data_IF_581132773075
#
_entry.id   IF_581132773075
#
_cell.length_a   1.000
_cell.length_b   1.000
_cell.length_c   1.000
_cell.angle_alpha   90.00
_cell.angle_beta   90.00
_cell.angle_gamma   90.00
#
_symmetry.space_group_name_H-M   'P 1'
#
loop_
_entity.id
_entity.type
_entity.pdbx_description
1 polymer ?
#
# COMPACT_ATOMS: atom_id res chain seq x y z
N UNK A 1 -4.17 -16.35 -8.60
CA UNK A 1 -3.72 -15.23 -8.95
C UNK A 1 -5.03 -14.03 -8.39
N UNK A 2 -4.32 -13.14 -7.77
CA UNK A 2 -5.58 -12.34 -7.64
C UNK A 2 -6.42 -11.67 -8.16
N UNK A 3 -7.87 -12.30 -8.16
CA UNK A 3 -9.03 -11.70 -9.17
C UNK A 3 -8.68 -10.20 -9.54
N UNK A 4 -8.62 -10.03 -10.63
CA UNK A 4 -8.65 -8.61 -10.78
C UNK A 4 -10.04 -7.79 -11.70
N UNK A 5 -10.14 -6.82 -11.44
CA UNK A 5 -11.67 -5.73 -11.40
C UNK A 5 -12.30 -6.44 -13.03
N UNK A 6 -10.58 -6.80 -13.99
CA UNK A 6 -11.18 -7.80 -15.06
C UNK A 6 -12.00 -8.41 -15.19
N UNK A 7 -11.86 -9.10 -14.30
CA UNK A 7 -12.90 -10.59 -13.83
C UNK A 7 -13.84 -10.51 -14.06
N UNK A 8 -14.65 -9.31 -13.86
CA UNK A 8 -16.02 -8.35 -13.39
C UNK A 8 -16.55 -7.77 -14.68
N UNK A 9 -17.83 -8.40 -15.43
CA UNK A 9 -18.91 -7.60 -16.12
C UNK A 9 -19.23 -6.26 -15.04
N UNK A 10 -18.25 -5.12 -15.48
CA UNK A 10 -18.26 -3.97 -14.72
C UNK A 10 -19.43 -3.13 -15.64
N UNK A 11 -20.27 -2.53 -15.06
CA UNK A 11 -20.89 -1.44 -15.60
C UNK A 11 -20.33 -0.08 -15.05
N UNK A 12 -20.07 1.01 -16.07
CA UNK A 12 -19.20 1.92 -15.60
C UNK A 12 -20.38 3.09 -16.07
N UNK A 13 -20.21 3.61 -14.76
CA UNK A 13 -21.58 4.83 -14.34
C UNK A 13 -20.83 5.93 -13.80
N UNK A 14 -20.64 7.37 -14.36
CA UNK A 14 -20.65 8.59 -14.09
C UNK A 14 -21.04 9.53 -14.30
N UNK A 15 -21.55 10.17 -12.98
CA UNK A 15 -22.86 10.96 -13.15
C UNK A 15 -22.84 12.33 -13.53
N UNK A 16 -21.44 12.61 -14.26
CA UNK A 16 -21.52 13.90 -15.36
C UNK A 16 -21.87 13.57 -16.63
N UNK A 17 -22.21 12.40 -16.76
CA UNK A 17 -22.21 11.75 -17.94
C UNK A 17 -23.21 10.51 -18.53
N UNK A 18 -23.31 10.19 -17.68
CA UNK A 18 -24.63 9.49 -17.83
C UNK A 18 -26.22 9.36 -17.06
N UNK A 19 -25.95 10.74 -15.88
CA UNK A 19 -26.83 11.56 -15.39
C UNK A 19 -26.63 10.60 -13.88
N UNK A 20 -28.38 10.83 -12.81
CA UNK A 20 -28.12 10.67 -11.72
C UNK A 20 -28.75 9.13 -12.03
N UNK A 21 -28.55 8.32 -11.29
CA UNK A 21 -28.47 6.61 -10.32
C UNK A 21 -30.46 6.65 -10.84
N UNK A 22 -30.27 6.03 -11.77
CA UNK A 22 -32.34 6.18 -11.98
C UNK A 22 -32.60 4.69 -12.59
N UNK A 23 -33.70 3.97 -11.82
CA UNK A 23 -34.60 2.88 -11.99
C UNK A 23 -34.15 1.80 -13.56
N UNK A 24 -33.69 2.79 -14.47
CA UNK A 24 -33.14 2.12 -15.83
C UNK A 24 -31.77 2.19 -16.09
N UNK A 25 -30.97 3.02 -15.33
CA UNK A 25 -29.69 2.16 -14.64
C UNK A 25 -29.78 1.20 -14.36
N UNK A 26 -30.53 0.49 -13.19
CA UNK A 26 -30.64 -0.96 -12.51
C UNK A 26 -30.83 -2.13 -13.80
N UNK A 27 -31.96 -1.37 -14.55
CA UNK A 27 -32.15 -2.46 -15.81
C UNK A 27 -30.96 -2.85 -16.45
N UNK A 28 -31.03 -1.57 -16.82
CA UNK A 28 -29.23 -1.85 -17.71
C UNK A 28 -28.87 -2.41 -16.75
N UNK A 29 -28.22 -2.85 -16.12
CA UNK A 29 -27.62 -3.38 -14.78
C UNK A 29 -27.60 -4.86 -15.20
N UNK A 30 -28.73 -5.18 -15.13
CA UNK A 30 -29.66 -6.38 -15.06
C UNK A 30 -29.17 -7.24 -16.04
N UNK A 31 -30.02 -6.28 -17.40
CA UNK A 31 -30.26 -6.73 -18.49
C UNK A 31 -28.88 -6.85 -19.27
N UNK A 32 -28.05 -5.86 -18.87
CA UNK A 32 -26.20 -6.50 -19.32
C UNK A 32 -25.92 -7.29 -18.63
N UNK A 33 -26.47 -8.26 -17.47
CA UNK A 33 -25.52 -9.28 -16.76
C UNK A 33 -24.25 -9.34 -16.37
N UNK A 34 -24.08 -7.69 -15.54
CA UNK A 34 -23.64 -6.89 -14.80
C UNK A 34 -22.70 -7.79 -13.30
N UNK A 35 -22.04 -8.12 -12.93
CA UNK A 35 -21.75 -8.36 -11.36
C UNK A 35 -20.70 -7.43 -10.74
N UNK A 36 -20.25 -6.35 -11.32
CA UNK A 36 -19.11 -5.68 -10.98
C UNK A 36 -20.39 -4.16 -11.65
N UNK A 37 -19.90 -2.66 -10.56
CA UNK A 37 -20.00 -1.50 -10.55
C UNK A 37 -18.98 -0.28 -10.53
N UNK A 38 -18.65 -0.11 -11.77
CA UNK A 38 -17.65 1.74 -11.32
C UNK A 38 -18.46 2.67 -11.11
N UNK A 39 -18.89 3.03 -9.86
CA UNK A 39 -19.77 4.64 -9.75
C UNK A 39 -18.73 5.36 -9.50
N UNK A 40 -18.88 6.76 -10.14
CA UNK A 40 -18.02 7.84 -9.76
C UNK A 40 -19.06 9.15 -9.09
N UNK A 41 -19.21 9.24 -8.36
CA UNK A 41 -20.04 10.75 -7.69
C UNK A 41 -19.84 11.41 -8.18
N UNK A 42 -20.75 12.69 -8.34
CA UNK A 42 -20.80 13.78 -8.71
C UNK A 42 -19.93 15.07 -8.00
N UNK A 43 -18.73 15.81 -9.16
CA UNK A 43 -17.59 16.43 -8.43
C UNK A 43 -18.45 17.72 -8.09
N UNK A 44 -17.19 18.08 -6.92
CA UNK A 44 -17.85 18.81 -6.18
C UNK A 44 -19.62 19.07 -4.97
N UNK A 45 -20.08 17.66 -5.34
CA UNK A 45 -21.59 17.77 -4.78
C UNK A 45 -20.97 16.40 -4.02
N UNK A 46 -21.45 16.30 -2.76
CA UNK A 46 -21.47 14.60 -2.05
C UNK A 46 -22.70 14.04 -1.92
N UNK A 47 -22.86 13.26 -2.75
CA UNK A 47 -23.92 12.33 -2.90
C UNK A 47 -24.20 11.58 -1.48
N UNK A 48 -25.68 11.61 -1.05
CA UNK A 48 -26.32 11.24 -0.08
C UNK A 48 -26.22 9.94 0.32
N UNK A 49 -26.46 9.33 -0.12
CA UNK A 49 -26.60 7.47 -0.01
C UNK A 49 -25.97 6.32 -0.73
N UNK A 50 -25.73 5.36 -0.69
CA UNK A 50 -25.52 4.18 -1.69
C UNK A 50 -26.70 3.06 -2.32
N UNK A 51 -27.91 3.55 -1.20
CA UNK A 51 -28.77 2.54 -0.59
C UNK A 51 -29.10 1.99 -2.49
N UNK A 52 -28.87 2.52 -3.36
CA UNK A 52 -30.05 2.23 -4.76
C UNK A 52 -28.47 0.57 -4.34
N UNK A 53 -27.40 0.65 -4.13
CA UNK A 53 -26.66 -0.84 -4.22
C UNK A 53 -27.44 -1.68 -3.86
N UNK A 54 -28.49 -1.50 -3.17
CA UNK A 54 -29.44 -3.45 -2.65
C UNK A 54 -30.01 -3.59 -3.69
N UNK A 55 -30.66 -2.66 -4.77
CA UNK A 55 -31.28 -3.06 -5.82
C UNK A 55 -30.05 -4.03 -6.93
N UNK A 56 -29.03 -3.76 -6.79
CA UNK A 56 -28.30 -5.25 -7.79
C UNK A 56 -27.84 -6.23 -7.60
N UNK A 57 -28.31 -6.85 -8.28
CA UNK A 57 -28.52 -8.23 -8.02
C UNK A 57 -26.69 -8.84 -8.57
N UNK A 58 -26.48 -9.98 -7.62
CA UNK A 58 -25.21 -10.35 -7.44
C UNK A 58 -24.15 -9.71 -7.81
N UNK A 59 -23.92 -8.32 -7.25
CA UNK A 59 -22.93 -7.50 -7.36
C UNK A 59 -21.69 -7.93 -6.36
N UNK A 60 -20.74 -8.34 -7.33
CA UNK A 60 -19.10 -8.98 -6.57
C UNK A 60 -18.15 -7.77 -6.22
N UNK A 61 -17.93 -7.15 -7.98
CA UNK A 61 -16.92 -5.94 -7.99
C UNK A 61 -17.69 -4.50 -7.82
N UNK A 62 -17.54 -3.74 -6.36
CA UNK A 62 -17.61 -2.49 -6.56
C UNK A 62 -16.47 -1.72 -6.46
N UNK A 63 -16.87 -0.44 -7.28
CA UNK A 63 -15.53 0.76 -7.40
C UNK A 63 -16.69 1.72 -7.35
N UNK A 64 -16.02 2.59 -5.85
CA UNK A 64 -16.76 3.95 -5.89
C UNK A 64 -15.89 5.13 -5.73
N UNK A 65 -15.86 6.06 -6.36
CA UNK A 65 -15.22 7.09 -6.01
C UNK A 65 -15.75 8.40 -5.72
N UNK A 66 -15.67 9.15 -5.31
CA UNK A 66 -16.21 10.63 -5.62
C UNK A 66 -16.60 11.08 -3.67
N UNK A 67 -17.36 12.02 -3.20
CA UNK A 67 -17.86 12.06 -1.93
C UNK A 67 -19.21 11.67 -1.58
N UNK A 68 -18.70 10.69 -0.68
CA UNK A 68 -20.43 9.90 0.11
C UNK A 68 -20.74 10.29 0.99
N UNK A 69 -22.03 11.01 1.44
CA UNK A 69 -22.16 10.79 3.34
C UNK A 69 -22.16 9.80 3.74
N UNK A 70 -23.18 8.66 3.08
CA UNK A 70 -23.45 7.38 3.72
C UNK A 70 -22.96 6.39 2.46
N UNK A 71 -21.98 5.47 2.90
CA UNK A 71 -22.07 4.06 2.10
C UNK A 71 -22.46 3.02 2.94
N UNK A 72 -22.84 2.81 3.97
CA UNK A 72 -22.84 1.96 4.89
C UNK A 72 -23.79 1.15 4.32
N UNK A 73 -24.64 1.19 2.98
CA UNK A 73 -25.48 0.16 2.47
C UNK A 73 -24.44 -1.00 1.81
N UNK A 74 -23.45 -1.10 1.48
CA UNK A 74 -22.36 -1.94 1.04
C UNK A 74 -22.21 -2.71 2.35
N UNK A 75 -22.81 -2.66 3.85
CA UNK A 75 -22.78 -3.82 4.32
C UNK A 75 -23.74 -4.94 4.42
N UNK A 76 -24.11 -4.65 3.79
CA UNK A 76 -25.52 -5.66 3.64
C UNK A 76 -25.38 -6.62 2.16
N UNK A 77 -24.08 -5.99 1.37
CA UNK A 77 -24.23 -6.69 0.61
C UNK A 77 -22.69 -7.76 0.39
N UNK A 78 -22.98 -9.00 0.83
CA UNK A 78 -22.30 -10.00 1.36
C UNK A 78 -21.40 -10.92 0.33
N UNK A 79 -22.18 -10.56 -1.13
CA UNK A 79 -21.55 -11.28 -2.01
C UNK A 79 -20.49 -10.45 -2.99
N UNK A 80 -20.27 -9.01 -2.79
CA UNK A 80 -18.82 -8.60 -2.99
C UNK A 80 -17.36 -9.43 -2.41
N UNK A 81 -16.65 -9.24 -3.96
CA UNK A 81 -15.19 -10.09 -3.58
C UNK A 81 -14.13 -8.82 -4.07
N UNK A 82 -14.37 -7.79 -4.56
CA UNK A 82 -13.65 -6.55 -4.92
C UNK A 82 -14.38 -5.30 -4.17
N UNK A 83 -13.76 -4.61 -3.33
CA UNK A 83 -13.91 -3.43 -2.48
C UNK A 83 -13.24 -2.45 -2.89
N UNK A 84 -13.97 -1.34 -3.73
CA UNK A 84 -13.05 -0.25 -3.53
C UNK A 84 -14.26 1.19 -3.42
N UNK A 85 -13.62 1.62 -2.27
CA UNK A 85 -14.46 2.35 -1.47
C UNK A 85 -13.67 3.92 -0.91
N UNK A 86 -13.53 4.78 -2.06
CA UNK A 86 -12.78 6.15 -1.75
C UNK A 86 -13.71 7.18 -1.87
N UNK A 87 -14.50 7.26 -0.73
CA UNK A 87 -15.57 8.02 -0.68
C UNK A 87 -16.06 9.03 0.21
N UNK A 88 -14.51 9.12 1.15
CA UNK A 88 -14.45 10.17 1.78
C UNK A 88 -15.46 10.03 3.06
N UNK A 89 -16.75 8.75 3.49
CA UNK A 89 -17.39 8.74 4.05
C UNK A 89 -17.24 8.48 5.63
N UNK A 90 -17.47 9.03 6.70
CA UNK A 90 -17.17 9.32 7.75
C UNK A 90 -18.00 7.73 8.26
N UNK A 91 -18.62 7.31 7.70
CA UNK A 91 -19.24 5.85 8.77
C UNK A 91 -19.06 4.81 8.66
N UNK A 92 -18.43 4.03 9.87
CA UNK A 92 -17.93 3.01 9.85
C UNK A 92 -18.48 2.32 9.12
N UNK A 93 -17.23 1.35 8.81
CA UNK A 93 -17.77 -0.38 8.06
C UNK A 93 -17.72 -1.16 8.08
N UNK A 94 -18.50 -1.87 8.55
CA UNK A 94 -18.90 -3.18 8.76
C UNK A 94 -17.82 -4.51 8.02
N UNK A 95 -16.35 -3.97 7.67
CA UNK A 95 -16.02 -5.22 6.90
C UNK A 95 -16.10 -6.57 7.28
N UNK A 96 -16.42 -6.82 8.85
CA UNK A 96 -16.10 -8.49 9.20
C UNK A 96 -17.47 -8.81 9.05
N UNK A 97 -18.52 -8.50 7.62
CA UNK A 97 -19.56 -9.31 7.36
C UNK A 97 -19.46 -9.47 5.73
N UNK A 98 -18.23 -9.04 5.12
CA UNK A 98 -18.00 -9.23 3.77
C UNK A 98 -17.56 -10.34 3.33
N UNK A 99 -17.35 -11.26 3.69
CA UNK A 99 -16.60 -12.70 4.32
C UNK A 99 -16.32 -13.31 2.80
N UNK A 100 -16.30 -12.46 1.77
CA UNK A 100 -16.01 -13.04 0.36
C UNK A 100 -14.89 -12.14 -0.19
N UNK A 101 -14.72 -10.70 0.95
CA UNK A 101 -14.32 -9.68 0.33
C UNK A 101 -12.48 -10.59 -0.01
N UNK A 102 -12.11 -10.20 -0.77
CA UNK A 102 -10.51 -10.53 -1.30
C UNK A 102 -9.59 -9.29 -1.54
N UNK A 103 -10.09 -8.23 -2.44
CA UNK A 103 -9.29 -7.14 -2.29
C UNK A 103 -10.15 -6.30 -1.87
N UNK A 104 -9.63 -5.22 -0.60
CA UNK A 104 -10.37 -4.20 0.46
C UNK A 104 -9.33 -2.68 -0.17
N UNK A 105 -10.04 -1.54 -0.97
CA UNK A 105 -9.59 -0.29 -0.98
C UNK A 105 -10.24 0.54 -0.34
N UNK A 106 -9.88 1.23 1.22
CA UNK A 106 -10.91 2.16 1.37
C UNK A 106 -9.84 3.47 2.36
N UNK A 107 -10.69 4.44 2.31
CA UNK A 107 -10.41 5.51 2.82
C UNK A 107 -10.32 5.63 4.67
N UNK A 108 -9.40 6.38 5.62
CA UNK A 108 -9.32 5.67 6.73
C UNK A 108 -10.86 5.71 7.60
N UNK A 109 -11.03 4.96 7.89
CA UNK A 109 -12.58 4.79 8.86
C UNK A 109 -11.43 4.88 10.72
N UNK A 110 -12.91 5.50 11.04
CA UNK A 110 -12.68 5.21 12.49
C UNK A 110 -12.49 4.22 12.96
N UNK A 111 -12.97 2.88 12.87
CA UNK A 111 -12.41 1.55 12.80
C UNK A 111 -12.45 0.87 12.09
N UNK A 112 -11.15 -0.16 11.46
CA UNK A 112 -10.54 -1.05 10.80
C UNK A 112 -10.70 -2.26 11.45
N UNK A 113 -10.52 -2.47 12.98
CA UNK A 113 -10.80 -3.15 13.51
C UNK A 113 -11.65 -5.12 12.93
N UNK A 114 -12.80 -4.58 12.10
CA UNK A 114 -13.35 -5.72 10.93
C UNK A 114 -12.33 -6.70 10.19
N UNK A 115 -11.25 -5.84 10.32
CA UNK A 115 -10.38 -6.48 8.89
C UNK A 115 -10.10 -8.14 9.53
N UNK A 116 -9.83 -7.74 10.92
CA UNK A 116 -8.96 -8.93 11.68
C UNK A 116 -10.01 -10.19 11.25
N UNK A 117 -11.13 -10.03 10.76
CA UNK A 117 -12.20 -11.41 10.65
C UNK A 117 -12.44 -11.68 9.15
N UNK A 118 -11.51 -10.95 8.06
CA UNK A 118 -11.56 -11.02 6.78
C UNK A 118 -10.11 -11.93 6.67
N UNK A 119 -9.96 -13.48 6.67
CA UNK A 119 -9.22 -14.51 6.26
C UNK A 119 -8.80 -14.42 5.13
N UNK A 120 -9.90 -14.19 4.23
CA UNK A 120 -9.70 -14.51 2.43
C UNK A 120 -9.01 -13.06 2.14
N UNK A 121 -8.57 -12.01 2.82
CA UNK A 121 -8.00 -10.81 2.44
C UNK A 121 -6.50 -11.22 1.32
N UNK A 122 -6.54 -11.11 -0.07
CA UNK A 122 -5.16 -11.24 -0.41
C UNK A 122 -4.69 -9.74 -0.57
N UNK A 123 -5.47 -8.65 -0.92
CA UNK A 123 -5.23 -7.06 -1.37
C UNK A 123 -5.79 -6.48 -0.20
N UNK A 124 -4.92 -5.66 0.58
CA UNK A 124 -5.53 -4.21 1.52
C UNK A 124 -4.74 -3.03 1.05
N UNK A 125 -5.46 -1.92 0.86
CA UNK A 125 -4.84 -0.52 0.68
C UNK A 125 -5.61 0.52 1.47
N UNK A 126 -5.07 1.17 2.56
CA UNK A 126 -5.96 2.51 3.11
C UNK A 126 -4.86 3.50 2.81
N UNK A 127 -6.45 4.10 2.39
CA UNK A 127 -5.95 5.32 1.68
C UNK A 127 -6.10 6.24 3.07
N UNK A 128 -5.32 7.71 3.27
CA UNK A 128 -5.17 8.55 4.73
C UNK A 128 -5.53 7.97 5.93
N UNK A 129 -4.83 6.55 5.91
CA UNK A 129 -5.01 6.16 7.46
C UNK A 129 -4.38 6.80 8.34
N UNK A 130 -4.91 6.53 9.74
CA UNK A 130 -4.06 7.23 10.68
C UNK A 130 -3.67 6.33 11.80
N UNK A 131 -3.72 5.09 11.59
CA UNK A 131 -2.88 4.06 12.89
C UNK A 131 -1.26 4.01 12.44
N UNK A 132 -0.79 4.12 13.71
CA UNK A 132 0.58 4.07 14.43
C UNK A 132 1.02 2.32 14.41
N UNK A 133 0.28 1.23 14.08
CA UNK A 133 0.47 0.17 13.91
C UNK A 133 -0.35 -0.62 13.53
N UNK A 134 0.22 -1.72 12.86
CA UNK A 134 -0.61 -3.34 11.79
C UNK A 134 -1.14 -3.92 13.00
N UNK A 135 -1.97 -3.90 14.18
CA UNK A 135 -2.05 -4.68 15.22
C UNK A 135 -3.86 -5.09 14.40
N UNK A 136 -4.36 -4.26 13.86
CA UNK A 136 -5.45 -4.31 13.04
C UNK A 136 -5.55 -5.46 12.18
N UNK A 137 -4.85 -5.64 11.42
CA UNK A 137 -4.13 -6.79 10.68
C UNK A 137 -5.00 -8.24 11.00
N UNK A 138 -4.59 -8.60 12.39
CA UNK A 138 -4.81 -9.97 12.67
C UNK A 138 -4.11 -10.59 12.00
N UNK A 139 -4.39 -11.92 11.69
CA UNK A 139 -3.77 -13.37 10.69
C UNK A 139 -4.68 -13.24 9.60
N UNK A 140 -3.47 -13.07 8.55
CA UNK A 140 -3.93 -12.89 7.24
C UNK A 140 -2.82 -13.79 6.11
N UNK A 141 -3.03 -14.93 6.37
CA UNK A 141 -2.62 -15.70 5.71
C UNK A 141 -2.76 -16.00 4.13
N UNK A 142 -3.57 -15.40 3.26
CA UNK A 142 -3.35 -14.86 2.30
C UNK A 142 -3.30 -13.54 1.34
N UNK A 143 -2.70 -12.75 2.53
CA UNK A 143 -2.59 -11.38 2.21
C UNK A 143 -1.12 -11.23 0.95
N UNK A 144 -1.15 -10.92 -0.06
CA UNK A 144 0.18 -10.86 -0.46
C UNK A 144 0.11 -9.35 -0.83
N UNK A 145 -0.71 -8.13 -1.20
CA UNK A 145 -0.11 -7.09 -1.15
C UNK A 145 -0.88 -6.08 0.35
N UNK A 146 0.26 -5.55 0.71
CA UNK A 146 -0.28 -4.21 2.01
C UNK A 146 0.29 -2.75 1.32
N UNK A 147 -0.84 -1.95 1.45
CA UNK A 147 -0.76 -0.48 0.94
C UNK A 147 -1.21 0.17 2.24
N UNK A 148 -0.44 1.34 2.69
CA UNK A 148 -0.82 2.46 3.52
C UNK A 148 -0.26 3.50 2.76
N UNK A 149 -1.08 4.39 2.29
CA UNK A 149 -1.29 5.99 2.33
C UNK A 149 -1.48 6.50 3.81
N UNK A 150 -0.80 7.66 4.73
CA UNK A 150 -0.73 7.87 5.79
C UNK A 150 -1.08 9.22 5.63
N UNK A 151 -0.73 9.82 6.71
CA UNK A 151 -0.53 11.59 7.07
C UNK A 151 0.92 11.17 8.03
N UNK A 152 1.99 12.55 7.45
CA UNK A 152 2.91 12.44 8.16
C UNK A 152 3.27 11.98 9.73
N UNK A 153 3.51 10.83 10.08
CA UNK A 153 3.41 10.47 11.16
C UNK A 153 4.49 9.04 11.11
N UNK A 154 4.72 8.30 12.87
CA UNK A 154 5.13 7.39 12.61
C UNK A 154 5.00 6.16 12.86
N UNK A 155 5.35 4.91 12.57
CA UNK A 155 4.60 3.79 12.07
C UNK A 155 5.19 3.09 12.36
N UNK A 156 4.70 2.02 13.33
CA UNK A 156 5.65 0.34 14.12
C UNK A 156 4.91 -0.74 12.99
N UNK A 157 5.51 -1.56 12.17
CA UNK A 157 5.15 -2.71 11.54
C UNK A 157 4.81 -3.69 12.75
N UNK A 158 4.53 -4.10 13.37
CA UNK A 158 3.78 -5.17 14.78
C UNK A 158 2.48 -5.35 13.92
N UNK A 159 2.61 -6.72 13.96
CA UNK A 159 1.36 -6.94 13.75
C UNK A 159 0.95 -7.96 11.95
N UNK A 160 2.22 -7.22 11.65
CA UNK A 160 2.73 -7.67 10.02
C UNK A 160 3.39 -9.34 10.03
N UNK A 161 3.54 -9.57 11.17
CA UNK A 161 4.35 -10.88 11.00
C UNK A 161 3.54 -12.42 10.15
N UNK A 162 2.57 -12.23 10.78
CA UNK A 162 1.61 -13.20 10.62
C UNK A 162 1.37 -13.22 9.00
N UNK A 163 0.90 -12.28 8.14
CA UNK A 163 1.13 -11.92 6.94
C UNK A 163 2.38 -13.01 6.44
N UNK A 164 2.40 -14.16 6.18
CA UNK A 164 3.31 -15.07 5.74
C UNK A 164 3.41 -15.23 4.07
N UNK A 165 2.49 -14.68 3.70
CA UNK A 165 2.17 -14.87 2.05
C UNK A 165 2.58 -13.29 1.26
N UNK A 166 3.22 -12.86 2.22
CA UNK A 166 2.99 -11.20 1.77
C UNK A 166 4.41 -10.97 0.42
N UNK A 167 3.68 -10.40 -0.83
CA UNK A 167 4.94 -10.34 -1.25
C UNK A 167 5.40 -9.05 -1.41
N UNK A 168 4.49 -8.11 -1.20
CA UNK A 168 4.41 -6.56 -1.57
C UNK A 168 4.25 -5.57 -0.40
N UNK A 169 4.92 -5.00 -0.02
CA UNK A 169 4.45 -4.24 1.25
C UNK A 169 4.93 -2.17 0.51
N UNK A 170 3.76 -1.87 0.29
CA UNK A 170 3.69 -0.41 0.24
C UNK A 170 3.61 0.72 1.26
N UNK A 171 4.61 1.30 2.05
CA UNK A 171 4.12 2.13 2.96
C UNK A 171 4.30 3.68 2.61
N UNK A 172 3.42 4.63 2.85
CA UNK A 172 3.68 5.88 2.34
C UNK A 172 3.19 6.86 3.45
N UNK A 173 4.23 8.08 3.48
CA UNK A 173 3.96 9.35 4.63
C UNK A 173 3.62 8.83 5.73
N UNK A 174 4.53 7.80 6.07
CA UNK A 174 5.14 7.57 7.71
C UNK A 174 6.42 7.14 7.82
N UNK A 175 6.94 7.52 8.49
CA UNK A 175 8.24 6.84 9.01
C UNK A 175 8.04 5.38 9.70
N UNK A 176 8.44 4.65 9.07
CA UNK A 176 8.74 3.46 10.19
C UNK A 176 10.00 3.38 10.81
N UNK A 177 9.36 2.84 12.17
CA UNK A 177 10.76 2.88 13.26
C UNK A 177 11.62 1.76 13.20
N UNK A 178 11.20 1.17 12.82
CA UNK A 178 11.89 -0.93 12.70
C UNK A 178 11.41 -1.68 11.64
N UNK A 179 12.44 -2.60 11.04
CA UNK A 179 11.89 -3.25 10.36
C UNK A 179 11.58 -5.00 11.11
N UNK A 180 12.24 -4.72 12.02
CA UNK A 180 12.45 -5.92 12.36
C UNK A 180 11.02 -7.15 12.51
N UNK A 181 9.38 -6.68 12.67
CA UNK A 181 8.38 -7.28 12.31
C UNK A 181 8.59 -8.23 10.40
N UNK A 182 9.66 -7.52 9.83
CA UNK A 182 9.31 -8.21 8.07
C UNK A 182 10.09 -9.37 8.05
N UNK A 183 11.32 -9.75 9.32
CA UNK A 183 12.09 -10.85 9.09
C UNK A 183 12.12 -11.87 9.21
N UNK A 184 10.39 -12.79 9.36
CA UNK A 184 9.60 -13.81 8.59
C UNK A 184 9.19 -13.80 7.17
N UNK A 185 9.19 -13.01 6.64
CA UNK A 185 7.87 -12.62 5.80
C UNK A 185 9.14 -13.00 4.23
N UNK A 186 9.61 -14.08 4.47
CA UNK A 186 10.28 -14.41 3.18
C UNK A 186 9.73 -14.72 2.01
N UNK A 187 8.54 -14.18 1.29
CA UNK A 187 8.17 -14.08 0.13
C UNK A 187 8.28 -12.68 -0.71
N UNK A 188 8.40 -11.76 0.37
CA UNK A 188 8.90 -10.69 0.12
C UNK A 188 9.56 -10.20 -1.86
N UNK A 189 8.69 -9.71 -2.32
CA UNK A 189 9.75 -9.22 -3.27
C UNK A 189 9.72 -7.36 -3.47
N UNK A 190 8.88 -7.27 -3.00
CA UNK A 190 9.17 -5.56 -3.37
C UNK A 190 8.56 -4.58 -1.73
N UNK A 191 9.55 -3.87 -1.78
CA UNK A 191 9.36 -3.31 -0.10
C UNK A 191 9.39 -1.69 -0.83
N UNK A 192 8.67 -0.62 -0.32
CA UNK A 192 8.44 0.50 -0.78
C UNK A 192 8.12 1.65 0.65
N UNK A 193 9.23 1.48 1.19
CA UNK A 193 9.02 2.72 2.07
C UNK A 193 8.85 4.71 1.64
N UNK A 194 7.94 5.41 1.71
CA UNK A 194 8.33 6.77 1.48
C UNK A 194 7.74 7.38 2.33
N UNK A 195 9.01 8.28 3.85
CA UNK A 195 8.56 8.67 4.63
C UNK A 195 8.29 10.41 4.51
N UNK A 196 7.64 11.09 5.28
CA UNK A 196 7.27 12.76 5.41
C UNK A 196 8.74 13.15 5.46
N UNK A 197 9.04 14.19 4.18
CA UNK A 197 10.30 15.04 4.33
C UNK A 197 10.10 15.90 5.66
N UNK A 198 9.15 16.29 6.34
CA UNK A 198 8.98 17.47 6.90
C UNK A 198 9.31 16.73 8.89
N UNK A 199 9.29 15.28 8.50
CA UNK A 199 9.71 14.31 9.83
C UNK A 199 11.36 14.23 10.10
N UNK A 200 11.81 14.64 11.53
CA UNK A 200 13.03 14.81 11.66
C UNK A 200 13.28 13.32 11.33
N UNK A 201 14.85 12.79 10.97
CA UNK A 201 15.04 11.75 10.71
C UNK A 201 15.80 10.60 11.91
N UNK A 202 15.11 10.49 12.48
CA UNK A 202 14.88 9.81 14.05
C UNK A 202 14.81 8.13 14.40
N UNK A 203 14.64 7.65 13.11
CA UNK A 203 14.54 6.40 13.12
C UNK A 203 15.88 5.65 12.85
N UNK A 204 16.30 4.18 13.14
CA UNK A 204 17.48 3.60 12.64
C UNK A 204 17.00 2.44 12.15
N UNK A 205 17.26 2.36 10.89
CA UNK A 205 16.90 0.73 9.86
C UNK A 205 17.83 0.27 9.74
N UNK A 206 17.60 -1.02 10.51
CA UNK A 206 18.64 -2.26 10.58
C UNK A 206 18.28 -3.11 9.35
N UNK A 207 18.96 -2.83 8.20
CA UNK A 207 18.51 -3.86 6.99
C UNK A 207 18.82 -5.57 7.03
N UNK A 208 19.38 -5.89 8.39
CA UNK A 208 19.92 -7.68 8.27
C UNK A 208 18.57 -7.99 8.48
N UNK A 209 17.41 -7.52 8.90
CA UNK A 209 15.91 -7.93 9.39
C UNK A 209 15.32 -8.02 7.95
N UNK A 210 16.02 -7.62 6.60
CA UNK A 210 15.75 -8.28 5.38
C UNK A 210 16.30 -9.55 4.88
N UNK A 211 17.54 -9.85 5.60
CA UNK A 211 18.65 -10.61 4.87
C UNK A 211 17.87 -12.27 4.93
N UNK A 212 16.92 -12.61 5.45
CA UNK A 212 15.86 -13.58 5.08
C UNK A 212 14.85 -13.60 3.63
N UNK A 213 15.24 -12.59 2.76
CA UNK A 213 14.34 -12.35 1.47
C UNK A 213 15.19 -12.82 0.63
N UNK A 214 14.94 -14.22 0.01
CA UNK A 214 15.51 -14.37 -0.77
C UNK A 214 15.07 -13.95 -1.98
N UNK A 215 13.49 -13.47 -2.28
CA UNK A 215 13.03 -12.98 -3.61
C UNK A 215 12.84 -11.64 -3.30
N UNK A 216 13.27 -10.72 -2.87
CA UNK A 216 13.61 -9.53 -2.75
C UNK A 216 14.41 -8.98 -4.19
N UNK A 217 13.13 -8.39 -4.78
CA UNK A 217 13.59 -7.77 -6.12
C UNK A 217 13.85 -6.23 -6.20
N UNK A 218 12.93 -6.18 -5.54
CA UNK A 218 12.49 -3.94 -5.37
C UNK A 218 12.95 -3.83 -4.01
N UNK A 219 13.84 -3.12 -3.19
CA UNK A 219 13.51 -1.87 -2.29
C UNK A 219 14.17 -0.87 -2.34
N UNK A 220 12.95 0.03 -2.18
CA UNK A 220 12.87 1.55 -2.04
C UNK A 220 12.42 1.98 -0.95
N UNK A 221 13.31 3.01 -0.28
CA UNK A 221 13.48 3.57 0.82
C UNK A 221 13.83 5.23 0.26
N UNK A 222 12.72 6.38 0.19
CA UNK A 222 12.44 7.50 0.26
C UNK A 222 12.39 7.80 1.10
N UNK A 223 13.02 9.01 1.64
CA UNK A 223 12.96 9.82 2.82
C UNK A 223 12.75 9.00 4.16
N UNK A 224 13.38 7.72 4.31
CA UNK A 224 13.07 7.01 5.13
C UNK A 224 13.68 7.22 6.42
N UNK A 225 14.73 8.29 6.46
CA UNK A 225 15.06 8.60 7.55
C UNK A 225 16.77 8.06 7.57
N UNK A 226 17.36 7.64 8.55
CA UNK A 226 18.76 6.71 9.07
C UNK A 226 18.37 5.45 8.72
N UNK A 227 19.47 4.86 7.95
CA UNK A 227 19.73 3.69 7.43
C UNK A 227 21.19 2.92 8.52
N UNK A 228 20.92 1.77 9.48
CA UNK A 228 22.41 2.08 9.87
C UNK A 228 23.24 1.15 9.14
N UNK A 229 23.18 0.99 8.41
CA UNK A 229 24.36 0.19 7.18
C UNK A 229 23.74 -0.44 5.76
N UNK A 230 24.58 -0.34 5.37
CA UNK A 230 23.77 -0.75 3.58
C UNK A 230 24.74 -2.60 3.40
N UNK A 231 25.71 -2.97 4.15
CA UNK A 231 26.35 -4.59 4.32
C UNK A 231 25.11 -5.45 4.69
N UNK A 232 24.29 -5.63 5.04
CA UNK A 232 23.14 -6.86 4.48
C UNK A 232 22.70 -6.66 3.19
N UNK A 233 22.72 -5.88 2.34
CA UNK A 233 22.15 -5.52 0.77
C UNK A 233 22.79 -6.88 0.29
N UNK A 234 23.81 -7.58 0.68
CA UNK A 234 24.93 -8.37 -0.08
C UNK A 234 23.96 -9.60 0.06
N UNK A 235 23.28 -9.88 1.02
CA UNK A 235 22.61 -11.17 1.36
C UNK A 235 21.32 -11.37 0.61
N UNK A 236 21.27 -10.45 -0.38
CA UNK A 236 19.56 -10.12 -1.15
C UNK A 236 19.70 -10.68 -2.86
N UNK A 237 20.08 -11.70 -3.39
CA UNK A 237 20.55 -11.85 -4.41
C UNK A 237 19.81 -11.81 -5.50
N UNK A 238 18.86 -11.57 -5.55
CA UNK A 238 17.43 -11.09 -6.51
C UNK A 238 17.54 -9.01 -6.63
N UNK A 239 17.90 -8.50 -5.60
CA UNK A 239 17.68 -7.46 -5.84
C UNK A 239 18.03 -6.20 -7.16
N UNK A 240 17.56 -6.25 -7.73
CA UNK A 240 17.17 -5.61 -8.88
C UNK A 240 17.19 -4.11 -8.81
N UNK A 241 16.06 -3.52 -7.89
CA UNK A 241 16.08 -2.12 -7.70
C UNK A 241 16.38 -1.51 -6.12
N UNK A 242 17.07 -0.67 -6.25
CA UNK A 242 17.51 -0.30 -5.13
C UNK A 242 17.54 1.27 -5.02
N UNK A 243 16.58 1.94 -4.03
CA UNK A 243 16.37 3.36 -4.45
C UNK A 243 16.52 4.10 -2.95
N UNK A 244 17.28 4.88 -2.61
CA UNK A 244 18.00 4.94 -1.07
C UNK A 244 17.04 6.69 -1.37
N UNK A 245 16.57 7.73 -2.04
CA UNK A 245 16.37 8.67 -1.71
C UNK A 245 16.45 9.41 -0.72
N UNK A 246 16.98 10.86 -0.49
CA UNK A 246 16.66 11.33 1.02
C UNK A 246 16.99 10.45 2.27
N UNK A 247 17.95 9.60 1.80
CA UNK A 247 17.87 9.15 3.44
C UNK A 247 19.43 9.24 3.75
N UNK A 248 19.78 8.52 4.85
CA UNK A 248 21.22 9.10 5.19
C UNK A 248 21.54 7.79 5.85
N UNK A 249 22.96 7.05 5.57
CA UNK A 249 23.48 6.01 6.08
C UNK A 249 24.53 6.47 6.90
N UNK A 250 23.88 5.62 8.17
CA UNK A 250 24.35 5.84 9.61
C UNK A 250 25.60 5.55 9.80
N UNK A 251 26.68 4.40 9.17
CA UNK A 251 28.09 4.21 9.12
C UNK A 251 28.65 4.74 8.45
N UNK A 252 28.04 5.66 6.97
CA UNK A 252 28.97 6.23 6.16
C UNK A 252 29.58 4.81 5.44
N UNK A 253 29.08 3.80 5.24
CA UNK A 253 30.20 3.25 4.28
C UNK A 253 28.96 2.65 2.97
N UNK A 254 29.26 3.57 1.62
CA UNK A 254 29.22 2.97 0.39
C UNK A 254 29.49 2.28 -0.31
N UNK A 255 30.04 1.75 0.48
CA UNK A 255 31.44 0.37 -0.16
C UNK A 255 30.38 -0.52 -0.83
N UNK A 256 29.44 -0.76 -0.29
CA UNK A 256 28.08 -1.85 -0.74
C UNK A 256 27.77 -1.75 -1.83
N UNK A 257 27.60 -0.54 -2.20
CA UNK A 257 26.88 -0.19 -3.34
C UNK A 257 27.70 -0.08 -4.93
N UNK A 258 28.80 -0.34 -4.84
CA UNK A 258 29.62 -0.20 -6.13
C UNK A 258 29.93 -1.63 -5.89
N UNK A 259 29.57 -2.65 -5.03
CA UNK A 259 29.70 -4.08 -5.51
C UNK A 259 28.20 -4.23 -5.73
N UNK A 260 27.39 -3.66 -6.08
CA UNK A 260 26.01 -4.40 -6.58
C UNK A 260 26.19 -4.57 -8.28
N UNK A 261 25.74 -5.99 -8.60
CA UNK A 261 26.07 -6.61 -9.93
C UNK A 261 25.06 -5.40 -11.17
N UNK A 262 25.65 -5.21 -12.01
CA UNK A 262 25.80 -4.10 -13.27
C UNK A 262 24.38 -4.27 -13.85
N UNK A 263 23.66 -5.89 -13.59
CA UNK A 263 22.03 -5.37 -13.68
C UNK A 263 21.19 -4.70 -12.71
N UNK A 264 21.57 -4.66 -11.63
CA UNK A 264 21.00 -3.52 -10.90
C UNK A 264 20.98 -2.48 -10.70
N UNK A 265 19.93 -2.17 -11.08
CA UNK A 265 19.20 -0.26 -11.23
C UNK A 265 19.70 0.31 -9.79
N UNK A 266 20.74 1.01 -9.34
CA UNK A 266 20.53 2.06 -7.52
C UNK A 266 20.39 2.90 -7.83
N UNK A 267 19.81 3.74 -7.02
CA UNK A 267 19.57 5.00 -6.93
C UNK A 267 20.13 5.28 -5.70
N UNK A 268 21.36 6.05 -5.52
CA UNK A 268 21.86 6.16 -4.15
C UNK A 268 21.40 7.21 -3.33
N UNK A 269 21.61 7.31 -2.53
CA UNK A 269 21.36 8.70 -1.41
C UNK A 269 20.98 9.72 -1.85
N UNK A 270 20.15 10.61 -2.07
CA UNK A 270 20.27 11.98 -2.49
C UNK A 270 20.69 13.31 -1.56
N UNK A 271 21.79 13.74 -1.75
CA UNK A 271 22.26 14.34 -1.06
C UNK A 271 23.64 14.16 0.39
N UNK A 272 23.91 12.84 -0.48
CA UNK A 272 24.69 12.87 0.77
C UNK A 272 26.66 13.47 0.05
N UNK A 273 26.24 14.55 -1.09
CA UNK A 273 27.40 15.25 -1.63
C UNK A 273 26.96 16.53 -0.67
N UNK A 274 25.96 16.68 0.12
CA UNK A 274 25.91 17.89 0.82
C UNK A 274 26.51 18.06 1.91
N UNK A 275 26.93 17.10 2.17
CA UNK A 275 27.84 16.61 3.61
C UNK A 275 28.57 15.41 3.44
N UNK A 276 29.79 15.65 2.55
CA UNK A 276 30.47 14.69 2.15
C UNK A 276 31.47 13.69 3.66
N UNK A 277 31.72 14.43 4.10
CA UNK A 277 32.43 14.39 5.17
C UNK A 277 31.87 13.11 6.18
N UNK A 278 30.76 13.15 6.28
CA UNK A 278 29.90 12.22 6.61
C UNK A 278 30.05 10.57 6.31
N UNK A 279 30.90 10.93 5.14
CA UNK A 279 30.84 9.48 4.17
C UNK A 279 32.63 8.78 4.04
N UNK A 280 33.03 7.60 4.86
CA UNK A 280 33.90 7.26 4.49
C UNK A 280 34.49 6.70 2.86
N UNK A 281 34.18 7.46 1.95
CA UNK A 281 34.85 7.86 1.16
C UNK A 281 35.56 8.90 0.31
N UNK A 282 36.11 9.33 -0.76
CA UNK A 282 36.48 10.16 -1.07
C UNK A 282 35.65 11.01 -1.97
N UNK A 283 35.57 12.50 -2.16
CA UNK A 283 34.51 13.05 -2.76
C UNK A 283 34.10 12.56 -4.90
N UNK A 284 35.59 11.88 -5.22
CA UNK A 284 35.88 11.47 -6.43
C UNK A 284 34.83 10.03 -6.29
N UNK A 285 34.73 9.13 -5.44
CA UNK A 285 34.31 7.68 -5.44
C UNK A 285 32.83 8.37 -5.60
N UNK A 286 32.28 9.12 -4.48
CA UNK A 286 30.73 9.43 -4.48
C UNK A 286 30.21 10.22 -5.55
N UNK A 287 31.17 10.88 -6.83
CA UNK A 287 30.74 11.49 -7.39
C UNK A 287 30.73 10.49 -8.60
N UNK A 288 31.43 9.24 -8.92
CA UNK A 288 30.65 7.92 -9.75
C UNK A 288 29.59 7.67 -9.11
N UNK A 289 29.42 7.22 -7.98
CA UNK A 289 28.15 6.54 -7.47
C UNK A 289 26.88 7.88 -8.52
N UNK A 290 26.60 9.37 -8.40
CA UNK A 290 26.08 9.98 -9.57
C UNK A 290 25.49 9.74 -10.70
N UNK A 291 26.69 9.31 -11.37
CA UNK A 291 26.77 8.90 -12.56
C UNK A 291 25.92 7.06 -13.30
N UNK A 292 25.68 6.84 -12.38
CA UNK A 292 25.21 5.25 -12.47
C UNK A 292 23.63 5.41 -12.09
N UNK A 293 23.10 6.19 -12.34
CA UNK A 293 21.45 6.32 -11.78
C UNK A 293 20.91 7.34 -12.76
#
# INVERSE_FOLDING_TARGET
MIKDHRDYRTLHWTVEVDGPWSPAAVERYITGGYDGLLYRAPRGVKHRSLEFLLQLPGLRSLTVHGRVADDSAVNEIESVEHLVLLTRSPVPLAVDRLQRLHSLTVDARPDMSGVRGLTGLEALYLAWWHGTDLSFLGDKPHLRRLRLDGRPARLQLDGIEACTALTSLEVLDYRVAALAPLRGLTRMETILVSGPRKLPADNDLDLRDLSAMPHLRSLRLIAAGMIRSLRPIKALPQLRDLRLNEVVIGDGDLSPLFRMPSWAEVVPPTRFLDDPARYSHTIAELRALTKQG
#
